data_IF_889471615142
#
_entry.id   IF_889471615142
#
_cell.length_a   1.000
_cell.length_b   1.000
_cell.length_c   1.000
_cell.angle_alpha   90.00
_cell.angle_beta   90.00
_cell.angle_gamma   90.00
#
_symmetry.space_group_name_H-M   'P 1'
#
loop_
_entity.id
_entity.type
_entity.pdbx_description
1 polymer ?
#
# COMPACT_ATOMS: atom_id res chain seq x y z
N UNK A 1 -43.65 21.05 13.77
CA UNK A 1 -42.35 21.35 13.47
C UNK A 1 -41.64 20.71 13.95
N UNK A 2 -41.15 19.91 12.77
CA UNK A 2 -40.09 18.43 13.17
C UNK A 2 -39.54 18.48 11.77
N UNK A 3 -38.01 18.82 12.07
CA UNK A 3 -36.83 19.14 11.18
C UNK A 3 -35.69 17.91 10.88
N UNK A 4 -36.10 17.38 9.63
CA UNK A 4 -35.32 16.37 9.52
C UNK A 4 -34.37 16.28 9.14
N UNK A 5 -33.13 15.50 10.42
CA UNK A 5 -31.66 15.82 10.26
C UNK A 5 -31.51 14.82 9.03
N UNK A 6 -31.38 15.17 7.90
CA UNK A 6 -30.70 14.15 7.01
C UNK A 6 -29.44 14.45 7.30
N UNK A 7 -28.62 12.69 7.54
CA UNK A 7 -27.23 12.60 8.01
C UNK A 7 -26.22 12.30 7.01
N UNK A 8 -25.61 13.59 6.55
CA UNK A 8 -24.61 13.63 5.68
C UNK A 8 -23.59 13.16 6.36
N UNK A 9 -23.41 11.67 6.35
CA UNK A 9 -22.33 11.07 6.68
C UNK A 9 -21.91 10.20 5.56
N UNK A 10 -22.96 9.88 4.19
CA UNK A 10 -22.61 9.16 2.86
C UNK A 10 -21.94 9.99 2.59
N UNK A 11 -21.40 11.25 2.20
CA UNK A 11 -21.26 11.97 1.14
C UNK A 11 -19.72 12.29 1.76
N UNK A 12 -19.60 12.49 2.38
CA UNK A 12 -18.24 12.87 2.93
C UNK A 12 -17.19 11.75 2.89
N UNK A 13 -17.67 10.36 3.10
CA UNK A 13 -16.93 9.44 2.75
C UNK A 13 -16.54 8.76 2.42
N UNK A 14 -17.62 9.17 1.39
CA UNK A 14 -17.22 8.73 -0.28
C UNK A 14 -16.24 10.26 -1.36
N UNK A 15 -16.35 11.38 -0.84
CA UNK A 15 -15.26 12.24 -1.04
C UNK A 15 -14.04 11.39 -0.71
N UNK A 16 -13.62 11.36 0.51
CA UNK A 16 -12.44 11.11 1.41
C UNK A 16 -12.16 9.76 1.10
N UNK A 17 -12.24 9.17 0.37
CA UNK A 17 -11.90 7.73 -0.38
C UNK A 17 -11.94 8.06 -1.95
N UNK A 18 -12.79 8.71 -2.41
CA UNK A 18 -12.19 9.07 -3.50
C UNK A 18 -10.51 10.55 -3.97
N UNK A 19 -10.17 11.19 -2.71
CA UNK A 19 -9.19 12.01 -2.86
C UNK A 19 -7.96 10.56 -2.44
N UNK A 20 -8.43 9.60 -1.27
CA UNK A 20 -7.28 8.57 -1.03
C UNK A 20 -6.77 7.60 -2.62
N UNK A 21 -8.05 7.70 -3.44
CA UNK A 21 -7.53 6.66 -4.47
C UNK A 21 -6.91 7.45 -5.31
N UNK A 22 -7.04 8.56 -5.50
CA UNK A 22 -6.25 9.39 -6.29
C UNK A 22 -4.94 9.85 -6.22
N UNK A 23 -4.57 10.09 -4.71
CA UNK A 23 -3.53 10.81 -4.31
C UNK A 23 -2.38 8.93 -4.52
N UNK A 24 -3.18 7.79 -4.17
CA UNK A 24 -2.20 6.79 -4.09
C UNK A 24 -2.02 6.42 -6.12
N UNK A 25 -3.13 6.70 -6.89
CA UNK A 25 -2.68 6.82 -8.30
C UNK A 25 -2.10 7.85 -8.36
N UNK A 26 -1.59 9.09 -7.90
CA UNK A 26 -0.58 10.11 -8.49
C UNK A 26 0.67 9.55 -7.78
N UNK A 27 1.01 8.77 -6.95
CA UNK A 27 2.40 8.37 -6.47
C UNK A 27 2.39 7.02 -6.93
N UNK A 28 1.85 6.34 -7.60
CA UNK A 28 1.86 5.27 -8.49
C UNK A 28 2.58 5.99 -9.82
N UNK A 29 1.77 6.71 -10.25
CA UNK A 29 2.23 7.25 -11.70
C UNK A 29 3.78 8.05 -11.61
N UNK A 30 3.88 8.86 -10.15
CA UNK A 30 4.96 9.11 -10.36
C UNK A 30 6.84 8.17 -10.35
N UNK A 31 6.30 7.00 -9.58
CA UNK A 31 7.06 6.12 -9.42
C UNK A 31 7.13 5.13 -10.87
N UNK A 32 6.23 4.84 -11.49
CA UNK A 32 6.27 4.11 -12.82
C UNK A 32 6.61 5.08 -13.95
N UNK A 33 6.69 6.33 -14.15
CA UNK A 33 7.15 7.04 -14.72
C UNK A 33 9.19 6.95 -14.44
N UNK A 34 9.28 6.65 -13.40
CA UNK A 34 10.83 6.23 -13.26
C UNK A 34 11.18 5.35 -14.05
N UNK A 35 10.55 4.16 -14.20
CA UNK A 35 10.76 2.77 -14.84
C UNK A 35 10.28 2.77 -16.11
N UNK A 36 9.96 3.79 -17.26
CA UNK A 36 9.23 3.52 -18.09
C UNK A 36 8.13 2.96 -18.58
N UNK A 37 7.09 2.82 -17.03
CA UNK A 37 6.40 2.44 -17.64
C UNK A 37 5.35 3.49 -17.45
N UNK A 38 4.04 2.88 -18.61
CA UNK A 38 2.99 4.04 -18.73
C UNK A 38 1.89 4.42 -17.48
N UNK A 39 1.05 5.18 -17.38
CA UNK A 39 0.53 5.33 -16.37
C UNK A 39 -0.92 4.62 -15.92
N UNK A 40 -1.06 4.30 -14.69
CA UNK A 40 -2.04 3.40 -14.62
C UNK A 40 -3.48 4.60 -14.34
N UNK A 41 -4.33 4.42 -14.56
CA UNK A 41 -6.26 4.71 -14.64
C UNK A 41 -6.66 4.32 -13.34
N UNK A 42 -7.69 4.86 -12.77
CA UNK A 42 -8.30 4.13 -11.53
C UNK A 42 -9.50 3.64 -11.97
N UNK A 43 -9.80 2.31 -11.64
CA UNK A 43 -10.75 1.62 -11.71
C UNK A 43 -11.94 1.38 -10.45
N UNK A 44 -13.20 1.97 -11.09
CA UNK A 44 -14.04 1.40 -9.80
C UNK A 44 -14.24 -0.01 -9.16
N UNK A 45 -14.69 -0.61 -10.33
CA UNK A 45 -14.42 -2.34 -9.95
C UNK A 45 -13.56 -2.89 -8.81
N UNK A 46 -11.96 -2.54 -9.66
CA UNK A 46 -11.09 -2.43 -8.33
C UNK A 46 -11.23 -2.32 -7.26
N UNK A 47 -11.30 -1.17 -7.37
CA UNK A 47 -11.25 -0.15 -5.69
C UNK A 47 -12.89 -0.69 -5.12
N UNK A 48 -14.11 -0.96 -5.48
CA UNK A 48 -15.07 -1.58 -4.92
C UNK A 48 -14.31 -3.34 -4.35
N UNK A 49 -13.73 -3.87 -5.08
CA UNK A 49 -13.26 -5.49 -4.59
C UNK A 49 -12.24 -5.12 -3.43
N UNK A 50 -11.17 -3.85 -3.97
CA UNK A 50 -10.48 -3.91 -2.75
C UNK A 50 -10.80 -3.76 -1.64
N UNK A 51 -11.87 -2.66 -1.51
CA UNK A 51 -12.48 -1.99 -0.43
C UNK A 51 -13.53 -3.24 0.54
N UNK A 52 -13.82 -3.85 -0.58
CA UNK A 52 -14.41 -5.04 0.39
C UNK A 52 -13.66 -6.20 0.63
N UNK A 53 -13.02 -6.45 0.35
CA UNK A 53 -11.29 -7.37 0.40
C UNK A 53 -10.21 -6.51 2.17
N UNK A 54 -10.14 -5.25 1.70
CA UNK A 54 -9.49 -4.55 3.33
C UNK A 54 -10.55 -5.03 4.35
N UNK A 55 -11.98 -4.41 4.06
CA UNK A 55 -12.67 -4.71 4.75
C UNK A 55 -12.51 -6.73 5.58
N UNK A 56 -12.22 -7.57 5.02
CA UNK A 56 -12.45 -8.83 5.31
C UNK A 56 -10.92 -8.67 6.07
N UNK A 57 -10.02 -8.38 5.68
CA UNK A 57 -8.25 -8.42 6.56
C UNK A 57 -8.44 -7.62 7.34
N UNK A 58 -9.32 -6.17 7.86
CA UNK A 58 -9.82 -5.98 8.69
C UNK A 58 -10.18 -6.80 9.83
N UNK A 59 -11.09 -7.68 9.39
CA UNK A 59 -11.95 -8.42 10.64
C UNK A 59 -11.08 -9.70 11.37
N UNK A 60 -10.20 -10.39 10.33
CA UNK A 60 -9.50 -11.11 10.51
C UNK A 60 -7.76 -10.87 10.85
N UNK A 61 -7.62 -9.75 11.46
CA UNK A 61 -6.62 -8.85 11.81
C UNK A 61 -5.59 -9.67 11.32
N UNK A 62 -5.43 -9.73 10.09
CA UNK A 62 -3.68 -10.87 10.29
C UNK A 62 -3.87 -9.99 8.37
N UNK A 63 -2.86 -9.85 7.70
CA UNK A 63 -2.42 -9.56 6.09
C UNK A 63 -2.31 -10.83 5.12
N UNK A 64 -3.30 -11.32 4.51
CA UNK A 64 -3.39 -12.34 3.74
C UNK A 64 -3.46 -12.17 2.17
N UNK A 65 -2.95 -12.19 1.11
CA UNK A 65 -3.22 -12.07 -0.02
C UNK A 65 -4.97 -13.01 -0.44
N UNK A 66 -5.58 -12.53 -1.21
CA UNK A 66 -6.76 -13.20 -1.85
C UNK A 66 -6.48 -14.15 -2.38
N UNK A 67 -6.98 -15.13 -2.48
CA UNK A 67 -7.15 -16.60 -3.74
C UNK A 67 -7.34 -16.12 -4.70
N UNK A 68 -6.13 -16.60 -6.16
CA UNK A 68 -5.57 -15.94 -6.86
C UNK A 68 -6.74 -16.30 -8.06
N UNK A 69 -7.84 -17.42 -7.43
CA UNK A 69 -9.05 -18.00 -8.57
C UNK A 69 -10.35 -17.02 -8.43
N UNK A 70 -10.34 -16.18 -7.43
CA UNK A 70 -11.24 -15.12 -6.72
C UNK A 70 -10.86 -13.58 -7.24
N UNK A 71 -9.77 -13.73 -7.84
CA UNK A 71 -9.30 -12.34 -8.74
C UNK A 71 -8.53 -12.18 -9.85
N UNK A 72 -9.28 -13.43 -11.02
CA UNK A 72 -8.35 -13.84 -12.29
C UNK A 72 -7.26 -13.05 -12.79
N UNK A 73 -6.30 -12.99 -13.30
CA UNK A 73 -5.73 -11.78 -13.72
C UNK A 73 -5.33 -10.57 -13.27
N UNK A 74 -6.01 -10.52 -11.91
CA UNK A 74 -5.76 -9.19 -11.00
C UNK A 74 -4.22 -9.62 -10.06
N UNK A 75 -3.97 -8.30 -10.10
CA UNK A 75 -2.40 -8.52 -9.08
C UNK A 75 -2.95 -7.52 -7.84
N UNK A 76 -2.46 -8.18 -6.92
CA UNK A 76 -2.70 -7.33 -5.37
C UNK A 76 -1.00 -7.00 -4.68
N UNK A 77 -1.21 -6.10 -4.19
CA UNK A 77 -0.35 -5.27 -3.07
C UNK A 77 -1.45 -4.91 -1.72
N UNK A 78 -0.61 -5.34 -0.20
CA UNK A 78 -1.42 -5.06 0.59
C UNK A 78 -0.63 -4.17 1.76
N UNK A 79 -1.17 -3.62 2.49
CA UNK A 79 -0.63 -2.96 3.67
C UNK A 79 -1.35 -2.46 4.66
N UNK A 80 -0.64 -2.86 5.71
CA UNK A 80 -1.09 -3.00 7.19
C UNK A 80 -0.47 -1.83 8.16
N UNK A 81 -1.13 -1.33 9.14
CA UNK A 81 -0.18 -0.11 9.74
C UNK A 81 -1.41 0.47 10.96
N UNK A 82 -0.81 0.67 12.13
CA UNK A 82 -1.49 0.88 13.43
C UNK A 82 -0.40 2.24 13.93
N UNK A 83 -1.64 3.28 14.42
CA UNK A 83 -1.19 4.28 15.18
C UNK A 83 -1.79 4.64 16.21
N UNK A 84 -1.25 4.80 17.24
CA UNK A 84 -1.60 5.32 18.57
C UNK A 84 -2.16 6.59 18.32
N UNK A 85 -1.37 7.47 17.73
CA UNK A 85 -1.84 8.72 17.35
C UNK A 85 -3.39 9.23 16.45
N UNK A 86 -3.66 7.77 15.91
CA UNK A 86 -4.87 7.98 15.31
C UNK A 86 -5.23 8.86 13.78
N UNK A 87 -3.77 8.94 13.41
CA UNK A 87 -3.07 10.07 11.62
C UNK A 87 -3.59 8.55 11.03
N UNK A 88 -4.79 8.53 9.80
CA UNK A 88 -4.34 7.41 9.08
C UNK A 88 -3.03 7.70 8.13
N UNK A 89 -2.91 6.48 7.27
CA UNK A 89 -1.10 6.62 6.81
C UNK A 89 -1.64 7.24 5.44
N UNK A 90 -0.56 8.48 5.08
CA UNK A 90 -1.00 8.83 3.74
C UNK A 90 -0.86 8.39 2.26
N UNK A 91 -1.35 8.39 1.46
CA UNK A 91 -1.29 7.94 -0.02
C UNK A 91 -0.10 7.65 -0.06
N UNK A 92 0.98 8.32 -0.10
CA UNK A 92 1.77 8.95 -0.80
C UNK A 92 3.20 8.09 -0.07
N UNK A 93 2.99 7.50 1.35
CA UNK A 93 3.94 7.18 2.26
C UNK A 93 3.27 5.65 2.12
N UNK A 94 2.19 5.06 2.01
CA UNK A 94 1.60 3.60 1.45
C UNK A 94 2.57 3.73 0.55
N UNK A 95 2.34 4.12 -0.66
CA UNK A 95 2.84 3.77 -2.13
C UNK A 95 4.16 3.71 -2.12
N UNK A 96 4.65 4.82 -1.35
CA UNK A 96 6.80 4.89 -1.18
C UNK A 96 7.15 3.71 -0.21
N UNK A 97 6.04 3.06 0.79
CA UNK A 97 6.72 1.48 1.63
C UNK A 97 6.74 0.46 0.24
N UNK A 98 5.87 0.15 -0.35
CA UNK A 98 5.81 -0.67 -1.55
C UNK A 98 7.16 -0.31 -2.60
N UNK A 99 7.51 1.13 -3.08
CA UNK A 99 8.43 1.39 -4.17
C UNK A 99 9.69 1.06 -3.53
N UNK A 100 10.12 0.98 -2.15
CA UNK A 100 11.34 1.38 -1.03
C UNK A 100 11.86 -0.07 -1.33
N UNK A 101 11.25 -1.56 -1.76
CA UNK A 101 11.79 -2.77 -1.97
C UNK A 101 12.61 -2.40 -3.35
N UNK A 102 12.67 -1.62 -4.19
CA UNK A 102 13.63 -0.90 -5.36
C UNK A 102 15.02 -1.34 -4.54
N UNK A 103 15.02 -0.90 -3.48
CA UNK A 103 16.51 -0.59 -2.90
C UNK A 103 17.05 -1.85 -2.33
N UNK A 104 16.39 -2.88 -2.81
CA UNK A 104 16.71 -4.72 -2.71
C UNK A 104 16.87 -5.47 -3.73
N UNK A 105 16.13 -4.58 -4.85
CA UNK A 105 16.24 -5.34 -6.00
C UNK A 105 17.24 -5.16 -7.39
N UNK A 106 17.58 -6.36 -7.56
CA UNK A 106 18.57 -6.65 -8.72
C UNK A 106 18.27 -6.71 -10.01
N UNK A 107 18.53 -5.18 -10.71
CA UNK A 107 17.64 -5.17 -11.94
C UNK A 107 18.71 -6.41 -13.12
N UNK A 108 19.83 -6.74 -12.33
CA UNK A 108 20.38 -8.22 -13.36
C UNK A 108 20.10 -9.13 -13.10
N UNK A 109 19.46 -9.28 -12.35
CA UNK A 109 19.08 -10.74 -12.11
C UNK A 109 17.38 -10.48 -11.55
N UNK A 110 16.89 -10.66 -12.62
CA UNK A 110 15.44 -9.73 -12.35
C UNK A 110 14.99 -11.47 -12.50
N UNK A 111 13.64 -11.45 -11.87
CA UNK A 111 12.77 -11.99 -11.04
C UNK A 111 11.72 -11.87 -9.84
N UNK A 112 10.87 -12.53 -9.66
CA UNK A 112 10.37 -12.74 -7.85
C UNK A 112 11.09 -13.32 -6.84
N UNK A 113 10.86 -11.99 -6.22
CA UNK A 113 11.49 -12.64 -4.16
C UNK A 113 10.31 -11.84 -3.67
N UNK A 114 10.22 -12.77 -2.61
CA UNK A 114 9.39 -11.81 -1.53
C UNK A 114 9.52 -10.21 -1.20
N UNK A 115 10.44 -10.28 -0.85
CA UNK A 115 11.23 -8.92 -0.64
C UNK A 115 10.77 -7.69 -1.30
N UNK A 116 10.65 -7.98 -2.74
CA UNK A 116 10.41 -7.13 -3.89
C UNK A 116 9.24 -7.13 -4.77
N UNK A 117 8.17 -7.76 -4.02
CA UNK A 117 6.81 -8.04 -5.28
C UNK A 117 6.48 -7.39 -4.93
N UNK A 118 6.05 -6.09 -3.93
CA UNK A 118 5.47 -5.23 -3.77
C UNK A 118 5.79 -3.76 -4.95
N UNK A 119 6.84 -3.83 -4.88
CA UNK A 119 7.81 -2.55 -5.86
C UNK A 119 7.69 -3.52 -7.70
N UNK A 120 8.20 -4.72 -7.52
CA UNK A 120 7.87 -4.79 -9.08
C UNK A 120 6.12 -5.16 -9.55
N UNK A 121 5.18 -5.13 -8.42
CA UNK A 121 4.04 -5.09 -9.02
C UNK A 121 3.59 -3.81 -9.37
N UNK A 122 4.17 -3.30 -8.70
CA UNK A 122 3.67 -1.43 -8.41
C UNK A 122 4.68 -0.65 -10.11
N UNK A 123 5.38 -0.97 -10.39
CA UNK A 123 6.33 -0.69 -11.54
C UNK A 123 5.83 -1.46 -13.11
N UNK A 124 5.38 -2.61 -12.90
CA UNK A 124 5.05 -3.37 -13.76
C UNK A 124 4.31 -2.99 -15.09
N UNK A 125 5.05 -2.78 -16.14
CA UNK A 125 4.59 -2.11 -17.52
C UNK A 125 3.88 -2.73 -18.03
N UNK A 126 2.68 -4.19 -17.80
CA UNK A 126 1.90 -4.74 -18.60
C UNK A 126 0.60 -4.03 -17.76
N UNK A 127 0.84 -3.73 -16.62
CA UNK A 127 -0.47 -2.96 -15.69
C UNK A 127 -0.95 -1.55 -16.21
N UNK A 128 -2.66 -1.93 -16.37
CA UNK A 128 -2.61 0.00 -17.54
C UNK A 128 -4.11 0.50 -16.21
N UNK A 129 -4.64 -0.48 -15.07
CA UNK A 129 -5.37 0.20 -14.52
C UNK A 129 -5.08 -0.29 -12.30
N UNK A 130 -5.21 0.55 -11.47
CA UNK A 130 -5.68 0.26 -10.32
C UNK A 130 -7.07 0.50 -9.39
N UNK A 131 -7.29 -0.09 -8.82
CA UNK A 131 -7.75 -0.23 -7.63
C UNK A 131 -7.61 0.47 -6.00
N UNK A 132 -8.03 0.92 -5.30
CA UNK A 132 -7.47 1.20 -4.34
C UNK A 132 -8.89 1.01 -3.12
N UNK A 133 -8.92 0.19 -1.97
CA UNK A 133 -9.71 0.23 -0.77
C UNK A 133 -9.12 -0.13 0.12
N UNK A 134 -9.51 0.72 1.43
CA UNK A 134 -9.43 1.02 2.47
C UNK A 134 -10.41 0.19 3.78
N UNK A 135 -9.97 0.40 4.85
CA UNK A 135 -10.47 -0.13 5.71
C UNK A 135 -9.70 -0.08 7.01
N UNK A 136 -10.25 0.15 8.26
CA UNK A 136 -10.33 0.83 9.84
C UNK A 136 -10.66 -0.61 10.62
N UNK A 137 -9.54 -0.90 11.37
CA UNK A 137 -9.71 -1.81 12.73
C UNK A 137 -9.15 -1.30 13.92
N UNK A 138 -9.42 -1.54 15.54
CA UNK A 138 -8.92 -1.39 16.37
C UNK A 138 -8.14 -2.63 16.64
N UNK A 139 -6.78 -2.40 17.30
CA UNK A 139 -6.04 -3.62 17.69
C UNK A 139 -5.56 -2.99 19.09
N UNK A 140 -5.40 -3.72 19.91
CA UNK A 140 -4.41 -3.67 21.50
C UNK A 140 -4.47 -1.49 21.48
N UNK A 141 -5.77 -0.98 22.05
CA UNK A 141 -5.62 0.64 21.95
C UNK A 141 -5.33 1.41 20.39
N UNK A 142 -4.75 0.73 19.71
CA UNK A 142 -4.75 1.58 18.21
C UNK A 142 -5.43 1.30 17.11
N UNK A 143 -5.67 2.24 16.82
CA UNK A 143 -6.03 2.46 14.97
C UNK A 143 -5.27 1.72 13.99
N UNK A 144 -5.82 1.31 13.34
CA UNK A 144 -5.23 0.31 12.06
C UNK A 144 -5.93 0.52 10.88
N UNK A 145 -5.07 0.90 10.03
CA UNK A 145 -5.36 1.15 8.27
C UNK A 145 -4.95 -0.42 7.88
N UNK A 146 -6.00 -0.85 6.89
CA UNK A 146 -5.61 -2.26 5.84
C UNK A 146 -5.61 -1.22 4.88
N UNK A 147 -4.99 -1.38 3.52
CA UNK A 147 -5.16 -1.06 2.37
C UNK A 147 -4.88 -2.18 1.06
N UNK A 148 -5.67 -2.05 0.41
CA UNK A 148 -5.52 -3.17 -0.73
C UNK A 148 -5.31 -2.24 -1.93
N UNK A 149 -4.44 -2.85 -2.43
CA UNK A 149 -4.23 -2.50 -4.01
C UNK A 149 -4.56 -3.44 -4.92
N UNK A 150 -5.50 -3.41 -6.11
CA UNK A 150 -5.49 -4.36 -7.32
C UNK A 150 -4.77 -3.74 -8.11
N UNK A 151 -4.06 -4.96 -9.46
CA UNK A 151 -3.30 -4.33 -10.66
C UNK A 151 -4.33 -5.16 -12.24
N UNK A 152 -4.85 -4.14 -12.89
CA UNK A 152 -5.48 -5.04 -14.15
C UNK A 152 -4.47 -4.97 -15.14
N UNK A 153 -3.66 -5.70 -15.84
CA UNK A 153 -3.14 -6.75 -16.07
C UNK A 153 -2.42 -6.66 -14.59
N UNK A 154 -2.88 -8.33 -13.40
CA UNK A 154 -1.59 -8.43 -12.52
C UNK A 154 -0.30 -8.55 -13.26
N UNK A 155 0.64 -8.27 -12.52
CA UNK A 155 2.03 -8.65 -12.89
C UNK A 155 2.64 -9.63 -11.69
N UNK A 156 3.68 -9.63 -11.54
CA UNK A 156 4.47 -10.71 -10.99
C UNK A 156 4.19 -12.50 -11.76
N UNK A 157 3.91 -12.00 -12.64
CA UNK A 157 4.39 -13.26 -14.06
C UNK A 157 5.81 -13.63 -14.04
N UNK A 158 5.80 -15.36 -13.35
CA UNK A 158 7.09 -15.76 -13.49
C UNK A 158 7.79 -16.46 -14.79
N UNK A 159 7.05 -16.32 -15.83
CA UNK A 159 7.39 -17.16 -16.76
C UNK A 159 8.82 -16.25 -17.67
N UNK A 160 9.70 -16.89 -18.08
CA UNK A 160 10.69 -16.69 -18.56
C UNK A 160 10.67 -14.86 -19.26
N UNK A 161 11.28 -13.84 -18.97
CA UNK A 161 11.34 -13.28 -20.06
C UNK A 161 10.54 -12.21 -19.56
N UNK A 162 10.08 -12.60 -18.76
CA UNK A 162 8.58 -11.57 -18.04
C UNK A 162 9.36 -10.06 -17.24
N UNK A 163 9.82 -10.39 -16.12
CA UNK A 163 10.32 -9.47 -15.33
C UNK A 163 11.45 -8.49 -15.71
N UNK A 164 12.25 -9.51 -17.03
CA UNK A 164 13.22 -8.27 -17.77
C UNK A 164 12.24 -7.10 -18.91
N UNK A 165 10.89 -7.92 -19.35
CA UNK A 165 10.37 -7.25 -19.63
C UNK A 165 9.50 -6.25 -19.71
N UNK A 166 9.00 -6.50 -18.21
CA UNK A 166 7.94 -5.35 -17.05
C UNK A 166 8.74 -5.00 -15.97
N UNK A 167 10.25 -4.88 -15.95
CA UNK A 167 10.55 -4.76 -14.17
C UNK A 167 11.77 -3.62 -15.04
N UNK A 168 11.59 -2.69 -15.81
CA UNK A 168 12.90 -2.39 -16.23
C UNK A 168 13.83 -0.39 -14.88
N UNK A 169 14.90 -0.71 -15.29
CA UNK A 169 15.43 -0.04 -14.14
C UNK A 169 15.17 1.93 -14.55
N UNK A 170 15.12 1.92 -15.98
CA UNK A 170 14.56 3.63 -16.49
C UNK A 170 15.88 4.10 -15.90
N UNK A 171 15.45 5.16 -15.31
CA UNK A 171 15.98 6.24 -15.10
C UNK A 171 15.87 6.88 -13.41
N UNK A 172 15.89 5.28 -13.20
CA UNK A 172 16.13 5.06 -10.95
C UNK A 172 17.47 5.22 -10.70
N UNK A 173 17.77 6.17 -9.80
CA UNK A 173 19.07 6.82 -9.28
C UNK A 173 19.09 6.08 -7.67
N UNK A 174 20.34 4.76 -7.83
CA UNK A 174 20.44 4.32 -6.38
C UNK A 174 20.93 5.38 -5.20
N UNK A 175 20.92 6.59 -5.44
CA UNK A 175 21.45 7.80 -4.25
C UNK A 175 19.74 7.42 -3.68
N UNK A 176 18.70 7.41 -4.09
CA UNK A 176 17.55 7.38 -3.44
C UNK A 176 17.25 6.35 -1.94
N UNK A 177 18.30 5.37 -2.21
CA UNK A 177 18.33 4.25 -1.13
C UNK A 177 18.68 4.94 0.12
N UNK A 178 19.91 5.65 -0.20
CA UNK A 178 21.04 6.22 1.09
C UNK A 178 20.29 7.41 1.48
N UNK A 179 19.49 8.32 0.45
CA UNK A 179 18.82 9.52 1.54
C UNK A 179 18.03 8.93 2.28
N UNK A 180 17.27 7.59 2.51
CA UNK A 180 16.32 7.11 3.11
C UNK A 180 17.03 6.47 4.45
N UNK A 181 18.21 6.03 4.40
CA UNK A 181 19.11 5.88 5.83
C UNK A 181 19.58 6.66 6.29
N UNK A 182 19.61 8.12 5.80
CA UNK A 182 20.34 9.35 6.25
C UNK A 182 18.92 9.87 6.98
N UNK A 183 17.42 9.74 6.72
CA UNK A 183 16.31 10.48 6.88
C UNK A 183 16.16 9.73 8.59
N UNK A 184 16.44 8.37 8.37
CA UNK A 184 16.29 7.39 9.33
C UNK A 184 16.71 7.59 10.69
N UNK A 185 18.57 7.87 10.61
CA UNK A 185 19.04 7.96 11.46
C UNK A 185 18.61 9.29 12.38
N UNK A 186 18.22 10.45 11.95
CA UNK A 186 17.54 11.84 11.96
C UNK A 186 16.23 11.84 13.16
N UNK A 187 15.36 10.40 12.98
CA UNK A 187 14.10 10.25 13.93
C UNK A 187 14.80 9.94 15.16
N UNK A 188 14.30 10.76 16.77
CA UNK A 188 14.45 9.66 17.62
C UNK A 188 14.20 8.86 17.87
N UNK A 189 14.87 7.57 18.56
CA UNK A 189 15.06 6.17 18.73
C UNK A 189 14.12 6.21 19.69
N UNK A 190 12.73 5.96 19.82
CA UNK A 190 11.70 5.46 21.10
C UNK A 190 12.11 4.30 21.69
N UNK A 191 13.15 4.40 22.63
CA UNK A 191 13.03 3.88 23.70
C UNK A 191 12.28 3.58 24.28
N UNK A 192 11.47 2.74 24.14
CA UNK A 192 10.36 1.80 25.48
C UNK A 192 10.85 2.41 26.76
N UNK A 193 10.63 3.33 27.40
CA UNK A 193 10.82 3.17 29.26
C UNK A 193 9.82 2.17 29.54
N UNK A 194 10.80 1.07 30.43
CA UNK A 194 9.96 0.10 30.87
C UNK A 194 9.48 0.76 31.90
N UNK A 195 8.25 0.63 32.64
CA UNK A 195 7.21 0.99 33.49
C UNK A 195 7.86 0.17 34.13
N UNK A 196 8.66 0.25 35.43
CA UNK A 196 8.56 -0.35 36.61
C UNK A 196 7.65 -0.49 37.26
N UNK A 197 7.33 -1.71 37.39
CA UNK A 197 6.25 -2.29 38.62
C UNK A 197 7.07 -2.08 40.21
N UNK A 198 7.04 -1.43 40.62
CA UNK A 198 6.87 -1.52 41.87
C UNK A 198 5.89 -1.58 42.77
N UNK A 199 5.42 -2.88 43.52
CA UNK A 199 4.80 -3.91 44.09
C UNK A 199 4.68 -3.31 45.11
N UNK A 200 2.84 -3.16 45.74
CA UNK A 200 2.41 -3.10 46.65
C UNK A 200 3.20 -4.23 48.20
N UNK A 201 2.99 -2.92 49.03
CA UNK A 201 3.14 -3.33 50.94
C UNK A 201 3.90 -3.56 51.45
N UNK A 202 4.27 -3.53 52.78
CA UNK A 202 3.45 -3.14 53.66
C UNK A 202 3.53 -2.27 53.90
#
# INVERSE_FOLDING_TARGET
MFYTVVLLFGAFALSAMADYAQETLEAHNTYRKIHDAQPLSLSNDLSSSAARYARKLAGMGYLKHSPRNSRPGVGENLIYRCSSRGDPLPPSQAVKELYDEICVYDFRRPGYAMATGHFTQLVWKGSSELGVGTATSRKRGMNCLWVVFRYRKGGNITNRGYFEANVVKGSFDRRYCNRDEEIRKDEPEFTELESGDDEERP
#
